data_IF_944961389443
#
_entry.id   IF_944961389443
#
_cell.length_a   1.000
_cell.length_b   1.000
_cell.length_c   1.000
_cell.angle_alpha   90.00
_cell.angle_beta   90.00
_cell.angle_gamma   90.00
#
_symmetry.space_group_name_H-M   'P 1'
#
loop_
_entity.id
_entity.type
_entity.pdbx_description
1 polymer ?
2 polymer ?
3 non-polymer ?
4 non-polymer ?
5 water ?
#
loop_
_entity_poly.entity_id
_entity_poly.type
_entity_poly.pdbx_seq_one_letter_code
_entity_poly.pdbx_strand_id
2 'polydeoxyribonucleotide' '(DT)(DG)(DC)(DA)(DG)(DG)(DC)(DG)(DC)(DG)(DC)(DC)(DT)(DG)(DC)(DA)' ?
#
# COMPACT_ATOMS: atom_id res chain seq x y z
N UNK A 8 -4.82 -37.96 20.49
CA UNK A 8 -5.60 -39.15 20.83
C UNK A 8 -5.60 -40.23 19.72
N UNK A 9 -4.44 -40.43 19.06
CA UNK A 9 -4.24 -41.38 17.97
C UNK A 9 -2.95 -42.23 18.20
N UNK A 10 -2.42 -42.90 17.16
CA UNK A 10 -1.20 -43.68 17.27
C UNK A 10 -0.02 -42.81 16.83
N UNK A 11 -0.15 -42.23 15.62
CA UNK A 11 0.84 -41.35 14.98
C UNK A 11 0.63 -39.84 15.29
N UNK A 12 -0.65 -39.38 15.28
CA UNK A 12 -1.03 -37.99 15.55
C UNK A 12 -0.82 -37.55 17.02
N UNK A 13 -0.68 -38.52 17.95
CA UNK A 13 -0.53 -38.29 19.38
C UNK A 13 0.79 -37.61 19.82
N UNK A 14 0.61 -36.55 20.61
CA UNK A 14 1.62 -35.73 21.27
C UNK A 14 1.41 -35.95 22.80
N UNK A 15 2.52 -36.16 23.52
CA UNK A 15 2.45 -36.37 24.96
C UNK A 15 2.13 -35.05 25.72
N UNK A 16 1.48 -35.08 26.90
CA UNK A 16 1.18 -33.84 27.63
C UNK A 16 2.38 -32.92 27.90
N UNK A 17 3.60 -33.49 28.06
CA UNK A 17 4.84 -32.70 28.27
C UNK A 17 5.25 -31.92 27.01
N UNK A 18 5.15 -32.55 25.82
CA UNK A 18 5.47 -31.99 24.50
C UNK A 18 4.45 -30.89 24.16
N UNK A 19 3.19 -31.15 24.47
CA UNK A 19 2.07 -30.24 24.26
C UNK A 19 2.27 -28.91 25.04
N UNK A 20 2.74 -29.02 26.31
CA UNK A 20 3.06 -27.94 27.23
C UNK A 20 4.21 -27.09 26.67
N UNK A 21 5.33 -27.74 26.29
CA UNK A 21 6.52 -27.09 25.74
C UNK A 21 6.24 -26.43 24.40
N UNK A 22 5.43 -27.08 23.55
CA UNK A 22 5.05 -26.55 22.24
C UNK A 22 4.22 -25.25 22.30
N UNK A 23 3.54 -25.02 23.42
CA UNK A 23 2.78 -23.81 23.67
C UNK A 23 3.66 -22.58 23.79
N UNK A 24 4.95 -22.78 24.08
CA UNK A 24 5.96 -21.72 24.21
C UNK A 24 6.66 -21.48 22.87
N UNK A 25 6.42 -22.35 21.87
CA UNK A 25 6.99 -22.28 20.54
C UNK A 25 6.57 -21.02 19.83
N UNK A 26 7.51 -20.42 19.11
CA UNK A 26 7.31 -19.24 18.31
C UNK A 26 7.02 -19.68 16.89
N UNK A 27 5.98 -19.12 16.31
CA UNK A 27 5.62 -19.39 14.92
C UNK A 27 6.43 -18.53 14.00
N UNK A 28 6.90 -19.10 12.88
CA UNK A 28 7.72 -18.36 11.90
C UNK A 28 6.89 -17.26 11.17
N UNK A 29 7.52 -16.50 10.24
CA UNK A 29 6.84 -15.40 9.55
C UNK A 29 5.73 -15.86 8.58
N UNK A 30 5.78 -17.10 8.08
CA UNK A 30 4.75 -17.68 7.22
C UNK A 30 3.51 -18.04 8.05
N UNK A 31 3.69 -18.58 9.26
CA UNK A 31 2.58 -18.91 10.15
C UNK A 31 1.87 -17.65 10.58
N UNK A 32 2.62 -16.60 10.96
CA UNK A 32 2.09 -15.29 11.37
C UNK A 32 1.29 -14.66 10.19
N UNK A 33 1.79 -14.81 8.95
CA UNK A 33 1.16 -14.31 7.75
C UNK A 33 -0.15 -15.03 7.49
N UNK A 34 -0.15 -16.36 7.65
CA UNK A 34 -1.36 -17.16 7.46
C UNK A 34 -2.51 -16.75 8.42
N UNK A 35 -2.18 -16.26 9.64
CA UNK A 35 -3.17 -15.79 10.61
C UNK A 35 -3.78 -14.50 10.07
N UNK A 36 -2.93 -13.61 9.50
CA UNK A 36 -3.34 -12.34 8.90
C UNK A 36 -4.28 -12.59 7.71
N UNK A 37 -3.96 -13.62 6.87
CA UNK A 37 -4.75 -14.02 5.70
C UNK A 37 -6.13 -14.55 6.13
N UNK A 38 -6.19 -15.39 7.20
CA UNK A 38 -7.43 -15.93 7.76
C UNK A 38 -8.29 -14.80 8.28
N UNK A 39 -7.70 -13.87 9.02
CA UNK A 39 -8.42 -12.71 9.54
C UNK A 39 -9.03 -11.84 8.45
N UNK A 40 -8.28 -11.61 7.34
CA UNK A 40 -8.69 -10.85 6.15
C UNK A 40 -9.94 -11.44 5.51
N UNK A 41 -9.98 -12.79 5.41
CA UNK A 41 -11.10 -13.57 4.87
C UNK A 41 -12.35 -13.49 5.79
N UNK A 42 -12.16 -13.59 7.12
CA UNK A 42 -13.24 -13.51 8.10
C UNK A 42 -13.95 -12.14 8.06
N UNK A 43 -13.22 -11.02 7.82
CA UNK A 43 -13.82 -9.67 7.69
C UNK A 43 -14.77 -9.62 6.45
N UNK A 44 -14.42 -10.39 5.37
CA UNK A 44 -15.20 -10.51 4.14
C UNK A 44 -16.40 -11.42 4.34
N UNK A 45 -16.19 -12.62 4.87
CA UNK A 45 -17.26 -13.60 5.06
C UNK A 45 -18.28 -13.20 6.13
N UNK A 46 -17.88 -12.44 7.17
CA UNK A 46 -18.82 -11.99 8.23
C UNK A 46 -19.93 -11.09 7.70
N UNK A 47 -19.71 -10.49 6.51
CA UNK A 47 -20.62 -9.58 5.81
C UNK A 47 -21.70 -10.31 5.00
N UNK A 48 -21.51 -11.61 4.71
CA UNK A 48 -22.42 -12.43 3.94
C UNK A 48 -23.12 -13.41 4.87
N UNK A 49 -24.46 -13.49 4.82
CA UNK A 49 -25.28 -14.40 5.62
C UNK A 49 -24.99 -15.85 5.28
N UNK A 50 -24.57 -16.61 6.30
CA UNK A 50 -24.29 -18.04 6.21
C UNK A 50 -22.92 -18.48 5.73
N UNK A 51 -22.06 -17.52 5.27
CA UNK A 51 -20.74 -17.77 4.67
C UNK A 51 -19.70 -18.37 5.61
N UNK A 52 -19.60 -17.84 6.84
CA UNK A 52 -18.65 -18.27 7.87
C UNK A 52 -18.98 -19.67 8.37
N UNK A 53 -20.27 -19.92 8.51
CA UNK A 53 -20.90 -21.15 8.94
C UNK A 53 -20.63 -22.28 7.94
N UNK A 54 -20.74 -21.99 6.61
CA UNK A 54 -20.49 -22.96 5.56
C UNK A 54 -19.01 -23.32 5.49
N UNK A 55 -18.12 -22.33 5.72
CA UNK A 55 -16.68 -22.52 5.77
C UNK A 55 -16.30 -23.40 6.95
N UNK A 56 -16.77 -23.09 8.16
CA UNK A 56 -16.50 -23.94 9.33
C UNK A 56 -16.99 -25.36 9.08
N UNK A 57 -18.17 -25.53 8.41
CA UNK A 57 -18.75 -26.83 8.06
C UNK A 57 -17.82 -27.60 7.16
N UNK A 58 -17.30 -26.97 6.08
CA UNK A 58 -16.39 -27.55 5.10
C UNK A 58 -15.12 -28.15 5.73
N UNK A 59 -14.51 -27.40 6.70
CA UNK A 59 -13.29 -27.76 7.41
C UNK A 59 -13.53 -28.81 8.53
N UNK A 60 -14.67 -28.74 9.26
CA UNK A 60 -15.04 -29.66 10.35
C UNK A 60 -15.23 -31.08 9.87
N UNK A 61 -15.98 -31.28 8.77
CA UNK A 61 -16.27 -32.58 8.20
C UNK A 61 -15.92 -32.63 6.72
N UNK A 62 -14.63 -33.00 6.40
CA UNK A 62 -14.18 -33.02 5.00
C UNK A 62 -14.91 -34.04 4.09
N UNK A 63 -15.46 -35.09 4.72
CA UNK A 63 -16.20 -36.13 4.02
C UNK A 63 -17.59 -35.73 3.55
N UNK A 64 -18.16 -34.66 4.12
CA UNK A 64 -19.51 -34.21 3.75
C UNK A 64 -19.47 -33.09 2.71
N UNK A 65 -20.33 -33.17 1.66
CA UNK A 65 -20.35 -32.11 0.64
C UNK A 65 -20.75 -30.74 1.20
N UNK A 66 -20.01 -29.69 0.81
CA UNK A 66 -20.28 -28.31 1.23
C UNK A 66 -20.57 -27.44 0.03
N UNK A 67 -21.16 -26.26 0.29
CA UNK A 67 -21.49 -25.28 -0.72
C UNK A 67 -20.29 -24.33 -0.98
N UNK A 68 -20.39 -23.49 -2.02
CA UNK A 68 -19.38 -22.51 -2.37
C UNK A 68 -19.24 -21.45 -1.28
N UNK A 69 -18.01 -21.03 -1.03
CA UNK A 69 -17.68 -19.96 -0.08
C UNK A 69 -16.84 -18.99 -0.94
N UNK A 70 -17.48 -17.95 -1.47
CA UNK A 70 -16.89 -17.02 -2.42
C UNK A 70 -16.55 -15.62 -1.90
N UNK A 71 -15.52 -15.02 -2.51
CA UNK A 71 -15.07 -13.65 -2.26
C UNK A 71 -15.01 -12.88 -3.60
N UNK A 72 -15.13 -11.54 -3.64
CA UNK A 72 -15.03 -10.85 -4.93
C UNK A 72 -13.69 -11.04 -5.65
N UNK A 73 -13.73 -11.03 -6.97
CA UNK A 73 -12.55 -11.20 -7.83
C UNK A 73 -11.95 -9.84 -8.26
N UNK A 74 -10.62 -9.69 -8.17
CA UNK A 74 -9.87 -8.51 -8.60
C UNK A 74 -9.55 -8.68 -10.09
N UNK A 75 -9.14 -7.59 -10.75
CA UNK A 75 -8.84 -7.55 -12.18
C UNK A 75 -7.75 -8.53 -12.63
N UNK A 76 -6.68 -8.72 -11.85
CA UNK A 76 -5.60 -9.67 -12.17
C UNK A 76 -5.78 -11.03 -11.45
N UNK A 77 -6.80 -11.12 -10.62
CA UNK A 77 -7.11 -12.31 -9.84
C UNK A 77 -6.44 -12.37 -8.47
N UNK A 78 -5.27 -11.71 -8.34
CA UNK A 78 -4.48 -11.65 -7.11
C UNK A 78 -5.19 -10.95 -5.94
N UNK A 79 -4.82 -11.34 -4.71
CA UNK A 79 -5.29 -10.79 -3.46
C UNK A 79 -4.07 -10.37 -2.66
N UNK A 80 -4.11 -9.18 -2.06
CA UNK A 80 -3.02 -8.70 -1.22
C UNK A 80 -3.42 -8.75 0.26
N UNK A 81 -2.56 -9.38 1.07
CA UNK A 81 -2.70 -9.46 2.51
C UNK A 81 -1.37 -9.07 3.10
N UNK A 82 -1.39 -8.03 3.94
CA UNK A 82 -0.24 -7.51 4.68
C UNK A 82 1.01 -7.47 3.84
N UNK A 83 0.96 -6.73 2.72
CA UNK A 83 2.06 -6.50 1.79
C UNK A 83 2.52 -7.71 0.98
N UNK A 84 1.73 -8.78 0.91
CA UNK A 84 2.04 -9.95 0.07
C UNK A 84 0.87 -10.21 -0.84
N UNK A 85 1.14 -10.63 -2.12
CA UNK A 85 0.11 -10.98 -3.12
C UNK A 85 0.16 -12.45 -3.48
N UNK A 86 -1.02 -13.00 -3.78
CA UNK A 86 -1.18 -14.38 -4.23
C UNK A 86 -2.58 -14.59 -4.75
N UNK A 87 -2.88 -15.78 -5.32
CA UNK A 87 -4.22 -16.10 -5.79
C UNK A 87 -4.97 -16.67 -4.59
N UNK A 88 -6.20 -16.18 -4.29
CA UNK A 88 -6.90 -16.60 -3.05
C UNK A 88 -7.26 -18.09 -2.91
N UNK A 89 -7.43 -18.83 -4.00
CA UNK A 89 -7.74 -20.25 -3.86
C UNK A 89 -6.47 -21.03 -3.50
N UNK A 90 -5.30 -20.54 -3.95
CA UNK A 90 -3.98 -21.12 -3.64
C UNK A 90 -3.67 -20.80 -2.16
N UNK A 91 -3.84 -19.52 -1.77
CA UNK A 91 -3.63 -19.03 -0.43
C UNK A 91 -4.36 -19.90 0.62
N UNK A 92 -5.67 -20.13 0.45
CA UNK A 92 -6.50 -20.84 1.44
C UNK A 92 -6.43 -22.37 1.31
N UNK A 93 -6.00 -22.92 0.14
CA UNK A 93 -5.72 -24.37 0.02
C UNK A 93 -4.41 -24.70 0.75
N UNK A 94 -3.43 -23.75 0.78
CA UNK A 94 -2.17 -23.87 1.50
C UNK A 94 -2.41 -23.85 3.01
N UNK A 95 -3.32 -22.97 3.46
CA UNK A 95 -3.67 -22.80 4.88
C UNK A 95 -4.29 -24.07 5.44
N UNK A 96 -5.37 -24.57 4.80
CA UNK A 96 -6.12 -25.68 5.37
C UNK A 96 -5.89 -27.06 4.77
N UNK A 97 -5.15 -27.18 3.64
CA UNK A 97 -4.97 -28.51 3.05
C UNK A 97 -3.54 -28.90 2.71
N UNK A 98 -2.83 -28.12 1.86
CA UNK A 98 -1.49 -28.49 1.37
C UNK A 98 -0.47 -27.36 1.54
N UNK A 99 0.30 -27.30 2.70
CA UNK A 99 1.25 -26.16 2.92
C UNK A 99 2.37 -25.99 1.90
N UNK A 100 2.68 -27.06 1.17
CA UNK A 100 3.75 -27.08 0.16
C UNK A 100 3.20 -26.88 -1.26
N UNK A 101 1.93 -26.42 -1.40
CA UNK A 101 1.32 -26.15 -2.71
C UNK A 101 2.15 -25.11 -3.47
N UNK A 102 2.66 -25.46 -4.66
CA UNK A 102 3.56 -24.61 -5.45
C UNK A 102 2.89 -23.43 -6.12
N UNK A 103 1.83 -23.67 -6.93
CA UNK A 103 1.11 -22.67 -7.71
C UNK A 103 -0.30 -23.15 -8.01
N UNK A 104 -1.03 -22.37 -8.83
CA UNK A 104 -2.38 -22.68 -9.28
C UNK A 104 -2.37 -23.83 -10.27
N UNK A 105 -1.18 -24.13 -10.86
CA UNK A 105 -0.98 -25.23 -11.83
C UNK A 105 -1.16 -26.61 -11.18
N UNK A 106 -0.99 -26.66 -9.84
CA UNK A 106 -1.12 -27.84 -8.99
C UNK A 106 -2.58 -28.00 -8.48
N UNK A 107 -3.54 -27.21 -9.02
CA UNK A 107 -4.95 -27.23 -8.59
C UNK A 107 -5.98 -27.42 -9.72
N UNK A 108 -7.02 -28.25 -9.48
CA UNK A 108 -8.13 -28.47 -10.43
C UNK A 108 -9.46 -28.36 -9.69
N UNK A 109 -10.49 -27.71 -10.26
CA UNK A 109 -11.77 -27.61 -9.54
C UNK A 109 -12.62 -28.87 -9.66
N UNK A 110 -13.27 -29.26 -8.56
CA UNK A 110 -14.20 -30.40 -8.57
C UNK A 110 -15.53 -29.96 -9.23
N UNK A 111 -16.30 -30.90 -9.77
CA UNK A 111 -17.54 -30.60 -10.50
C UNK A 111 -18.62 -29.93 -9.63
N UNK A 112 -18.52 -30.09 -8.32
CA UNK A 112 -19.35 -29.54 -7.25
C UNK A 112 -19.30 -27.98 -7.19
N UNK A 113 -18.18 -27.39 -7.63
CA UNK A 113 -17.89 -25.96 -7.57
C UNK A 113 -18.57 -25.17 -8.68
N UNK A 114 -19.44 -24.23 -8.27
CA UNK A 114 -20.15 -23.30 -9.13
C UNK A 114 -19.32 -22.04 -9.50
N UNK A 115 -18.37 -21.63 -8.64
CA UNK A 115 -17.60 -20.42 -8.85
C UNK A 115 -16.08 -20.72 -8.83
N UNK A 116 -15.58 -21.65 -9.68
CA UNK A 116 -14.14 -21.98 -9.62
C UNK A 116 -13.25 -20.88 -10.18
N UNK A 117 -11.99 -20.80 -9.69
CA UNK A 117 -11.05 -19.82 -10.22
C UNK A 117 -10.83 -20.18 -11.69
N UNK A 118 -10.95 -19.19 -12.55
CA UNK A 118 -10.78 -19.42 -13.98
C UNK A 118 -12.11 -19.40 -14.69
N UNK A 119 -13.23 -19.49 -13.93
CA UNK A 119 -14.55 -19.43 -14.53
C UNK A 119 -14.87 -18.03 -15.04
N UNK A 120 -14.04 -17.01 -14.67
CA UNK A 120 -14.22 -15.61 -15.08
C UNK A 120 -15.66 -15.12 -14.71
N UNK A 121 -15.91 -15.03 -13.40
CA UNK A 121 -17.17 -14.59 -12.77
C UNK A 121 -16.81 -13.56 -11.70
N UNK A 122 -17.79 -12.74 -11.28
CA UNK A 122 -17.64 -11.66 -10.29
C UNK A 122 -17.05 -12.14 -8.96
N UNK A 123 -17.45 -13.35 -8.53
CA UNK A 123 -17.01 -13.98 -7.28
C UNK A 123 -16.18 -15.26 -7.52
N UNK A 124 -15.14 -15.49 -6.69
CA UNK A 124 -14.26 -16.67 -6.76
C UNK A 124 -14.42 -17.50 -5.47
N UNK A 125 -14.60 -18.82 -5.63
CA UNK A 125 -14.72 -19.73 -4.51
C UNK A 125 -13.38 -20.09 -3.90
N UNK A 126 -13.27 -19.91 -2.58
CA UNK A 126 -12.07 -20.15 -1.80
C UNK A 126 -12.18 -21.36 -0.85
N UNK A 127 -13.29 -22.15 -0.93
CA UNK A 127 -13.55 -23.40 -0.19
C UNK A 127 -12.47 -24.45 -0.62
N UNK A 128 -11.49 -24.81 0.27
CA UNK A 128 -10.42 -25.71 -0.15
C UNK A 128 -10.84 -27.11 -0.57
N UNK A 129 -12.06 -27.50 -0.20
CA UNK A 129 -12.63 -28.80 -0.54
C UNK A 129 -13.37 -28.79 -1.87
N UNK A 130 -13.37 -27.66 -2.59
CA UNK A 130 -13.95 -27.51 -3.94
C UNK A 130 -12.86 -27.63 -5.02
N UNK A 131 -11.59 -27.86 -4.60
CA UNK A 131 -10.41 -28.05 -5.47
C UNK A 131 -9.66 -29.36 -5.14
N UNK A 132 -9.01 -29.97 -6.15
CA UNK A 132 -8.18 -31.16 -5.99
C UNK A 132 -6.71 -30.86 -6.39
N UNK A 133 -5.74 -31.53 -5.73
CA UNK A 133 -4.34 -31.36 -6.04
C UNK A 133 -3.95 -32.25 -7.19
N UNK A 134 -3.27 -31.68 -8.18
CA UNK A 134 -2.83 -32.39 -9.39
C UNK A 134 -1.33 -32.15 -9.63
N UNK A 135 -0.75 -32.78 -10.65
CA UNK A 135 0.65 -32.64 -11.04
C UNK A 135 0.76 -31.42 -11.97
N UNK A 136 1.80 -30.57 -11.79
CA UNK A 136 2.02 -29.38 -12.66
C UNK A 136 2.40 -29.83 -14.09
N UNK A 137 1.69 -29.36 -15.16
CA UNK A 137 2.09 -29.72 -16.54
C UNK A 137 3.52 -29.27 -16.89
N UNK A 138 4.30 -30.11 -17.62
CA UNK A 138 5.71 -29.88 -17.97
C UNK A 138 5.94 -28.76 -18.98
N UNK B 13 32.66 32.44 4.46
CA UNK B 13 32.67 32.28 5.91
C UNK B 13 33.42 30.98 6.31
N UNK B 14 32.69 29.82 6.28
CA UNK B 14 33.12 28.45 6.57
C UNK B 14 34.49 28.14 5.95
N UNK B 15 35.37 27.51 6.73
CA UNK B 15 36.70 27.17 6.25
C UNK B 15 36.65 25.93 5.32
N UNK B 16 37.58 25.80 4.33
CA UNK B 16 37.57 24.62 3.47
C UNK B 16 37.66 23.26 4.18
N UNK B 17 38.31 23.20 5.38
CA UNK B 17 38.43 21.98 6.19
C UNK B 17 37.07 21.58 6.78
N UNK B 18 36.25 22.56 7.24
CA UNK B 18 34.92 22.32 7.82
C UNK B 18 33.96 21.76 6.73
N UNK B 19 33.96 22.37 5.51
CA UNK B 19 33.14 21.92 4.36
C UNK B 19 33.47 20.45 4.03
N UNK B 20 34.77 20.12 3.97
CA UNK B 20 35.30 18.78 3.73
C UNK B 20 34.72 17.76 4.73
N UNK B 21 34.81 18.08 6.04
CA UNK B 21 34.30 17.23 7.13
C UNK B 21 32.80 17.07 7.09
N UNK B 22 32.06 18.17 6.76
CA UNK B 22 30.60 18.16 6.63
C UNK B 22 30.09 17.25 5.52
N UNK B 23 30.91 17.00 4.50
CA UNK B 23 30.57 16.09 3.41
C UNK B 23 30.46 14.64 3.85
N UNK B 24 31.04 14.31 5.02
CA UNK B 24 30.99 12.98 5.63
C UNK B 24 29.81 12.86 6.60
N UNK B 25 29.11 13.99 6.85
CA UNK B 25 27.95 14.05 7.74
C UNK B 25 26.79 13.23 7.14
N UNK B 26 26.08 12.52 8.01
CA UNK B 26 24.94 11.71 7.68
C UNK B 26 23.68 12.56 7.83
N UNK B 27 22.82 12.51 6.81
CA UNK B 27 21.55 13.22 6.80
C UNK B 27 20.53 12.40 7.55
N UNK B 28 19.70 13.06 8.39
CA UNK B 28 18.66 12.37 9.15
C UNK B 28 17.53 11.82 8.24
N UNK B 29 16.51 11.13 8.82
CA UNK B 29 15.42 10.53 8.02
C UNK B 29 14.51 11.55 7.31
N UNK B 30 14.45 12.81 7.81
CA UNK B 30 13.67 13.88 7.18
C UNK B 30 14.39 14.40 5.94
N UNK B 31 15.73 14.52 5.99
CA UNK B 31 16.51 14.97 4.85
C UNK B 31 16.44 13.92 3.73
N UNK B 32 16.56 12.62 4.09
CA UNK B 32 16.48 11.51 3.14
C UNK B 32 15.09 11.50 2.46
N UNK B 33 14.03 11.76 3.25
CA UNK B 33 12.66 11.85 2.78
C UNK B 33 12.46 13.00 1.81
N UNK B 34 13.04 14.17 2.12
CA UNK B 34 12.96 15.34 1.23
C UNK B 34 13.57 15.08 -0.16
N UNK B 35 14.59 14.21 -0.25
CA UNK B 35 15.21 13.84 -1.54
C UNK B 35 14.20 13.01 -2.32
N UNK B 36 13.52 12.08 -1.63
CA UNK B 36 12.48 11.23 -2.21
C UNK B 36 11.32 12.08 -2.75
N UNK B 37 10.90 13.13 -2.00
CA UNK B 37 9.83 14.05 -2.37
C UNK B 37 10.21 14.87 -3.62
N UNK B 38 11.47 15.37 -3.69
CA UNK B 38 12.00 16.12 -4.85
C UNK B 38 12.03 15.21 -6.08
N UNK B 39 12.48 13.98 -5.93
CA UNK B 39 12.50 13.02 -7.04
C UNK B 39 11.09 12.72 -7.59
N UNK B 40 10.09 12.58 -6.70
CA UNK B 40 8.67 12.35 -7.02
C UNK B 40 8.11 13.46 -7.90
N UNK B 41 8.45 14.72 -7.56
CA UNK B 41 8.06 15.94 -8.28
C UNK B 41 8.71 16.01 -9.67
N UNK B 42 10.02 15.67 -9.77
CA UNK B 42 10.78 15.66 -11.03
C UNK B 42 10.18 14.67 -12.04
N UNK B 43 9.70 13.48 -11.59
CA UNK B 43 9.04 12.50 -12.47
C UNK B 43 7.73 13.11 -13.10
N UNK B 44 7.04 13.98 -12.34
CA UNK B 44 5.83 14.66 -12.75
C UNK B 44 6.13 15.82 -13.70
N UNK B 45 7.05 16.71 -13.29
CA UNK B 45 7.41 17.88 -14.08
C UNK B 45 8.14 17.57 -15.39
N UNK B 46 8.94 16.46 -15.45
CA UNK B 46 9.66 16.07 -16.69
C UNK B 46 8.71 15.75 -17.84
N UNK B 47 7.44 15.43 -17.53
CA UNK B 47 6.36 15.08 -18.46
C UNK B 47 5.67 16.32 -19.11
N UNK B 48 5.85 17.52 -18.51
CA UNK B 48 5.27 18.79 -18.97
C UNK B 48 6.38 19.66 -19.56
N UNK B 49 6.18 20.16 -20.79
CA UNK B 49 7.12 21.05 -21.49
C UNK B 49 7.27 22.40 -20.75
N UNK B 50 8.51 22.74 -20.38
CA UNK B 50 8.84 23.98 -19.70
C UNK B 50 8.72 24.01 -18.18
N UNK B 51 8.07 23.00 -17.55
CA UNK B 51 7.79 22.93 -16.11
C UNK B 51 9.03 22.88 -15.21
N UNK B 52 10.00 22.00 -15.52
CA UNK B 52 11.25 21.86 -14.78
C UNK B 52 12.07 23.17 -14.89
N UNK B 53 12.02 23.78 -16.08
CA UNK B 53 12.67 25.02 -16.48
C UNK B 53 12.12 26.21 -15.69
N UNK B 54 10.77 26.31 -15.61
CA UNK B 54 10.05 27.37 -14.89
C UNK B 54 10.33 27.33 -13.39
N UNK B 55 10.34 26.12 -12.77
CA UNK B 55 10.64 25.91 -11.35
C UNK B 55 12.08 26.33 -11.01
N UNK B 56 13.04 25.97 -11.87
CA UNK B 56 14.45 26.28 -11.68
C UNK B 56 14.70 27.77 -11.74
N UNK B 57 13.93 28.49 -12.59
CA UNK B 57 14.00 29.94 -12.73
C UNK B 57 13.51 30.59 -11.42
N UNK B 58 12.37 30.09 -10.90
CA UNK B 58 11.74 30.55 -9.65
C UNK B 58 12.66 30.39 -8.46
N UNK B 59 13.37 29.26 -8.40
CA UNK B 59 14.26 28.94 -7.30
C UNK B 59 15.54 29.72 -7.31
N UNK B 60 16.12 29.94 -8.54
CA UNK B 60 17.41 30.61 -8.80
C UNK B 60 17.41 32.10 -8.53
N UNK B 61 16.33 32.80 -8.92
CA UNK B 61 16.19 34.23 -8.67
C UNK B 61 14.88 34.50 -7.93
N UNK B 62 14.93 34.56 -6.59
CA UNK B 62 13.69 34.76 -5.81
C UNK B 62 13.02 36.13 -5.98
N UNK B 63 13.80 37.15 -6.32
CA UNK B 63 13.31 38.51 -6.52
C UNK B 63 12.51 38.73 -7.79
N UNK B 64 12.68 37.85 -8.80
CA UNK B 64 11.98 37.99 -10.08
C UNK B 64 10.69 37.18 -10.13
N UNK B 65 9.57 37.78 -10.64
CA UNK B 65 8.31 37.03 -10.74
C UNK B 65 8.36 35.83 -11.69
N UNK B 66 7.81 34.69 -11.24
CA UNK B 66 7.77 33.43 -11.99
C UNK B 66 6.34 33.00 -12.26
N UNK B 67 6.19 32.02 -13.17
CA UNK B 67 4.90 31.45 -13.55
C UNK B 67 4.53 30.25 -12.62
N UNK B 68 3.28 29.77 -12.70
CA UNK B 68 2.79 28.63 -11.92
C UNK B 68 3.50 27.36 -12.35
N UNK B 69 3.79 26.48 -11.38
CA UNK B 69 4.41 25.17 -11.60
C UNK B 69 3.44 24.22 -10.88
N UNK B 70 2.53 23.60 -11.65
CA UNK B 70 1.42 22.80 -11.10
C UNK B 70 1.52 21.29 -11.27
N UNK B 71 0.92 20.57 -10.31
CA UNK B 71 0.78 19.12 -10.31
C UNK B 71 -0.71 18.72 -10.14
N UNK B 72 -1.18 17.54 -10.59
CA UNK B 72 -2.59 17.17 -10.37
C UNK B 72 -2.99 17.12 -8.89
N UNK B 73 -4.26 17.44 -8.62
CA UNK B 73 -4.82 17.43 -7.27
C UNK B 73 -5.57 16.09 -6.98
N UNK B 74 -5.35 15.51 -5.79
CA UNK B 74 -6.04 14.31 -5.29
C UNK B 74 -7.33 14.77 -4.60
N UNK B 75 -8.28 13.84 -4.32
CA UNK B 75 -9.58 14.18 -3.72
C UNK B 75 -9.49 14.87 -2.36
N UNK B 76 -8.58 14.44 -1.47
CA UNK B 76 -8.39 15.05 -0.13
C UNK B 76 -7.29 16.14 -0.14
N UNK B 77 -6.62 16.30 -1.29
CA UNK B 77 -5.54 17.27 -1.47
C UNK B 77 -4.16 16.75 -1.14
N UNK B 78 -4.07 15.78 -0.23
CA UNK B 78 -2.84 15.16 0.21
C UNK B 78 -2.07 14.41 -0.92
N UNK B 79 -0.74 14.36 -0.77
CA UNK B 79 0.19 13.67 -1.65
C UNK B 79 0.97 12.69 -0.81
N UNK B 80 1.15 11.46 -1.31
CA UNK B 80 1.91 10.45 -0.62
C UNK B 80 3.24 10.23 -1.31
N UNK B 81 4.33 10.31 -0.51
CA UNK B 81 5.69 10.05 -0.96
C UNK B 81 6.28 9.09 0.04
N UNK B 82 6.74 7.94 -0.45
CA UNK B 82 7.39 6.90 0.30
C UNK B 82 6.76 6.67 1.66
N UNK B 83 5.46 6.31 1.67
CA UNK B 83 4.67 5.98 2.85
C UNK B 83 4.37 7.15 3.81
N UNK B 84 4.55 8.40 3.36
CA UNK B 84 4.19 9.59 4.17
C UNK B 84 3.28 10.44 3.35
N UNK B 85 2.28 11.08 4.00
CA UNK B 85 1.34 12.01 3.35
C UNK B 85 1.50 13.44 3.87
N UNK B 86 1.26 14.39 2.99
CA UNK B 86 1.25 15.83 3.30
C UNK B 86 0.62 16.60 2.17
N UNK B 87 0.40 17.91 2.35
CA UNK B 87 -0.14 18.76 1.29
C UNK B 87 1.05 19.22 0.44
N UNK B 88 0.99 19.10 -0.90
CA UNK B 88 2.19 19.37 -1.73
C UNK B 88 2.75 20.80 -1.72
N UNK B 89 1.93 21.83 -1.41
CA UNK B 89 2.46 23.19 -1.34
C UNK B 89 3.22 23.39 -0.05
N UNK B 90 2.82 22.67 1.03
CA UNK B 90 3.49 22.69 2.35
C UNK B 90 4.81 21.92 2.21
N UNK B 91 4.75 20.72 1.62
CA UNK B 91 5.89 19.85 1.38
C UNK B 91 7.05 20.60 0.70
N UNK B 92 6.78 21.28 -0.45
CA UNK B 92 7.81 21.95 -1.24
C UNK B 92 8.17 23.35 -0.72
N UNK B 93 7.31 24.00 0.09
CA UNK B 93 7.68 25.28 0.74
C UNK B 93 8.65 24.97 1.90
N UNK B 94 8.51 23.79 2.56
CA UNK B 94 9.41 23.31 3.60
C UNK B 94 10.78 23.00 3.04
N UNK B 95 10.83 22.38 1.86
CA UNK B 95 12.05 21.98 1.17
C UNK B 95 12.87 23.21 0.79
N UNK B 96 12.28 24.16 0.05
CA UNK B 96 13.05 25.28 -0.49
C UNK B 96 12.95 26.62 0.23
N UNK B 97 12.09 26.80 1.26
CA UNK B 97 11.99 28.11 1.93
C UNK B 97 11.97 28.10 3.48
N UNK B 98 11.04 27.37 4.12
CA UNK B 98 10.88 27.39 5.60
C UNK B 98 10.82 25.98 6.19
N UNK B 99 11.97 25.36 6.54
CA UNK B 99 11.93 23.98 7.07
C UNK B 99 11.08 23.75 8.32
N UNK B 100 10.78 24.84 9.05
CA UNK B 100 10.00 24.83 10.28
C UNK B 100 8.51 25.18 10.04
N UNK B 101 8.06 25.19 8.76
CA UNK B 101 6.66 25.46 8.42
C UNK B 101 5.75 24.45 9.13
N UNK B 102 4.82 24.96 9.97
CA UNK B 102 3.94 24.13 10.80
C UNK B 102 2.86 23.36 10.05
N UNK B 103 2.01 24.09 9.29
CA UNK B 103 0.88 23.56 8.54
C UNK B 103 0.52 24.49 7.39
N UNK B 104 -0.60 24.21 6.70
CA UNK B 104 -1.12 25.05 5.64
C UNK B 104 -1.70 26.34 6.19
N UNK B 105 -1.98 26.37 7.54
CA UNK B 105 -2.54 27.54 8.24
C UNK B 105 -1.55 28.72 8.30
N UNK B 106 -0.25 28.42 8.11
CA UNK B 106 0.86 29.37 8.04
C UNK B 106 1.15 29.86 6.60
N UNK B 107 0.36 29.44 5.58
CA UNK B 107 0.63 29.88 4.21
C UNK B 107 -0.53 30.67 3.59
N UNK B 108 -0.21 31.68 2.77
CA UNK B 108 -1.21 32.46 2.02
C UNK B 108 -0.76 32.61 0.56
N UNK B 109 -1.65 32.49 -0.44
CA UNK B 109 -1.19 32.65 -1.82
C UNK B 109 -1.03 34.10 -2.27
N UNK B 110 0.03 34.38 -3.04
CA UNK B 110 0.24 35.72 -3.62
C UNK B 110 -0.71 35.93 -4.81
N UNK B 111 -0.99 37.20 -5.16
CA UNK B 111 -1.93 37.51 -6.24
C UNK B 111 -1.58 36.93 -7.62
N UNK B 112 -0.28 36.75 -7.90
CA UNK B 112 0.26 36.19 -9.15
C UNK B 112 -0.19 34.74 -9.41
N UNK B 113 -0.49 33.96 -8.33
CA UNK B 113 -0.86 32.54 -8.41
C UNK B 113 -2.27 32.28 -8.91
N UNK B 114 -2.38 31.50 -9.97
CA UNK B 114 -3.68 31.11 -10.53
C UNK B 114 -4.11 29.72 -10.08
N UNK B 115 -3.21 28.95 -9.50
CA UNK B 115 -3.55 27.59 -9.05
C UNK B 115 -3.17 27.38 -7.59
N UNK B 116 -3.50 28.29 -6.67
CA UNK B 116 -3.08 28.05 -5.30
C UNK B 116 -3.89 26.97 -4.63
N UNK B 117 -3.29 26.25 -3.67
CA UNK B 117 -4.06 25.29 -2.88
C UNK B 117 -5.20 26.09 -2.22
N UNK B 118 -6.41 25.58 -2.38
CA UNK B 118 -7.60 26.21 -1.82
C UNK B 118 -8.57 26.69 -2.88
N UNK B 119 -8.06 27.01 -4.08
CA UNK B 119 -8.84 27.49 -5.22
C UNK B 119 -9.66 26.37 -5.85
N UNK B 120 -9.49 25.13 -5.36
CA UNK B 120 -10.22 23.95 -5.81
C UNK B 120 -10.35 23.88 -7.33
N UNK B 121 -9.21 23.62 -8.00
CA UNK B 121 -9.03 23.43 -9.44
C UNK B 121 -8.29 22.08 -9.63
N UNK B 122 -8.30 21.58 -10.88
CA UNK B 122 -7.72 20.30 -11.30
C UNK B 122 -6.23 20.12 -10.92
N UNK B 123 -5.48 21.23 -11.02
CA UNK B 123 -4.07 21.33 -10.73
C UNK B 123 -3.80 22.28 -9.56
N UNK B 124 -2.72 22.00 -8.80
CA UNK B 124 -2.28 22.79 -7.65
C UNK B 124 -0.85 23.25 -7.85
N UNK B 125 -0.63 24.57 -7.70
CA UNK B 125 0.69 25.19 -7.87
C UNK B 125 1.56 24.89 -6.66
N UNK B 126 2.74 24.34 -6.91
CA UNK B 126 3.73 23.96 -5.91
C UNK B 126 4.97 24.86 -5.91
N UNK B 127 4.98 25.95 -6.72
CA UNK B 127 6.03 27.00 -6.80
C UNK B 127 6.09 27.71 -5.40
N UNK B 128 7.17 27.49 -4.58
CA UNK B 128 7.22 28.06 -3.23
C UNK B 128 7.18 29.59 -3.17
N UNK B 129 7.47 30.24 -4.30
CA UNK B 129 7.48 31.71 -4.37
C UNK B 129 6.12 32.29 -4.79
N UNK B 130 5.09 31.42 -4.91
CA UNK B 130 3.71 31.82 -5.19
C UNK B 130 2.89 31.87 -3.87
N UNK B 131 3.54 31.55 -2.72
CA UNK B 131 2.95 31.59 -1.38
C UNK B 131 3.78 32.48 -0.41
N UNK B 132 3.14 33.07 0.60
CA UNK B 132 3.77 33.87 1.65
C UNK B 132 3.53 33.25 3.03
N UNK B 133 4.48 33.43 3.96
CA UNK B 133 4.33 32.90 5.31
C UNK B 133 3.51 33.84 6.19
N UNK B 134 2.50 33.29 6.90
CA UNK B 134 1.62 34.03 7.81
C UNK B 134 1.60 33.34 9.19
N UNK B 135 0.95 34.00 10.17
CA UNK B 135 0.77 33.52 11.54
C UNK B 135 -0.49 32.63 11.57
N UNK B 136 -0.45 31.48 12.29
CA UNK B 136 -1.59 30.57 12.41
C UNK B 136 -2.71 31.24 13.25
N UNK B 137 -3.98 31.27 12.75
CA UNK B 137 -5.07 31.88 13.55
C UNK B 137 -5.29 31.19 14.91
N UNK B 138 -5.56 32.00 15.97
CA UNK B 138 -5.76 31.57 17.37
C UNK B 138 -7.09 30.86 17.58
X LIG E 1 -17.03 -23.75 -4.96
X LIG F 1 3.33 -23.38 16.79
X LIG F 1 4.35 -22.91 15.90
X LIG F 1 2.95 -22.36 17.84
X LIG F 1 2.58 -21.12 17.21
X LIG F 1 1.78 -22.86 18.68
X LIG F 1 2.16 -23.93 19.55
X LIG G 1 1.16 29.54 -8.75
X LIG H 1 4.99 15.35 5.31
X LIG H 1 4.27 16.56 5.48
X LIG H 1 6.08 15.18 6.35
X LIG H 1 5.51 14.84 7.62
X LIG H 1 7.04 14.09 5.92
X LIG H 1 8.08 13.93 6.86
#
# INVERSE_FOLDING_TARGET
>A
MHSTTPISSLFSFTSPAVKRLLGWKQGDEEEKWAEKAVDSLVKKLKKKKGAMDELERALSCPGQPSKCVTIPRSLDGRLQVSHRKGLPHVIYCRVWRWPDLQSHHELKPLECCEFPFGSKQKEVCINPYHYRRVETPVLP
>B
MHSTTPISSLFSFTSPAVKRLLGWKQGDEEEKWAEKAVDSLVKKLKKKKGAMDELERALSCPGQPSKCVTIPRSLDGRLQVSHRKGLPHVIYCRVWRWPDLQSHHELKPLECCEFPFGSKQKEVCINPYHYRRVETPVLP
>E hetero
1 ZN ZN
>F hetero
1 GOL C1 O1 C2 O2 C3 O3
>G hetero
1 ZN ZN
>H hetero
1 GOL C1 O1 C2 O2 C3 O3
#
